data_IF_142813434109
#
_entry.id   IF_142813434109
#
_cell.length_a   1.000
_cell.length_b   1.000
_cell.length_c   1.000
_cell.angle_alpha   90.00
_cell.angle_beta   90.00
_cell.angle_gamma   90.00
#
_symmetry.space_group_name_H-M   'P 1'
#
loop_
_entity.id
_entity.type
_entity.pdbx_description
1 polymer ?
#
# COMPACT_ATOMS: atom_id res chain seq x y z
N UNK A 1 -12.11 16.52 16.25
CA UNK A 1 -12.91 17.54 15.88
C UNK A 1 -13.62 16.14 14.82
N UNK A 2 -14.68 15.61 15.66
CA UNK A 2 -15.18 14.27 14.44
C UNK A 2 -16.30 15.09 13.22
N UNK A 3 -16.74 14.36 12.43
CA UNK A 3 -17.62 14.04 11.55
C UNK A 3 -16.99 13.83 10.06
N UNK A 4 -17.27 12.54 9.27
CA UNK A 4 -17.22 12.55 8.24
C UNK A 4 -18.28 11.73 8.00
N UNK A 5 -19.25 11.41 6.83
CA UNK A 5 -20.16 10.27 6.22
C UNK A 5 -19.23 10.25 5.23
N UNK A 6 -18.65 9.16 5.04
CA UNK A 6 -18.14 8.31 4.01
C UNK A 6 -19.00 7.36 3.25
N UNK A 7 -19.91 7.20 2.60
CA UNK A 7 -20.35 6.06 1.75
C UNK A 7 -19.15 6.20 0.29
N UNK A 8 -18.69 5.38 0.31
CA UNK A 8 -18.01 4.85 -0.77
C UNK A 8 -16.79 4.02 -0.37
N UNK A 9 -17.27 2.75 0.82
CA UNK A 9 -16.12 1.64 1.62
C UNK A 9 -16.09 0.91 -0.22
N UNK A 10 -14.98 1.34 -0.89
CA UNK A 10 -14.35 0.01 -1.68
C UNK A 10 -14.37 -1.11 -0.77
N UNK A 11 -15.32 -1.79 -0.40
CA UNK A 11 -15.35 -3.25 0.42
C UNK A 11 -13.87 -3.67 -0.07
N UNK A 12 -12.79 -4.26 0.96
CA UNK A 12 -12.00 -5.33 0.16
C UNK A 12 -12.81 -6.37 1.21
N UNK A 13 -12.59 -7.26 0.92
CA UNK A 13 -12.94 -8.65 1.23
C UNK A 13 -12.88 -9.19 2.77
N UNK A 14 -11.25 -9.10 2.52
CA UNK A 14 -10.34 -9.65 3.81
C UNK A 14 -9.49 -8.52 4.02
N UNK A 15 -9.18 -8.25 5.74
CA UNK A 15 -8.08 -7.58 6.28
C UNK A 15 -7.46 -8.10 6.72
N UNK A 16 -6.03 -8.21 6.51
CA UNK A 16 -4.80 -8.87 7.32
C UNK A 16 -4.51 -7.75 8.17
N UNK A 17 -4.03 -7.56 9.52
CA UNK A 17 -3.12 -7.13 10.42
C UNK A 17 -1.62 -7.38 10.13
N UNK A 18 -1.10 -6.83 10.25
CA UNK A 18 0.49 -7.42 10.29
C UNK A 18 1.34 -6.21 11.49
N UNK A 19 1.48 -6.76 12.64
CA UNK A 19 2.05 -6.18 13.41
C UNK A 19 3.40 -6.48 14.25
N UNK A 20 3.91 -7.98 13.56
CA UNK A 20 4.82 -8.37 14.36
C UNK A 20 6.14 -8.00 13.43
N UNK A 21 7.03 -7.45 14.25
CA UNK A 21 8.15 -7.20 14.00
C UNK A 21 8.60 -7.40 12.13
N UNK A 22 8.73 -8.95 12.43
CA UNK A 22 9.55 -9.55 11.15
C UNK A 22 8.76 -9.65 9.62
N UNK A 23 7.23 -9.06 9.92
CA UNK A 23 6.53 -8.83 9.12
C UNK A 23 6.37 -7.43 8.27
N UNK A 24 6.59 -6.33 9.45
CA UNK A 24 7.14 -5.09 9.32
C UNK A 24 8.22 -4.95 8.66
N UNK A 25 9.41 -5.58 9.51
CA UNK A 25 10.82 -5.43 8.54
C UNK A 25 10.94 -5.88 7.20
N UNK A 26 10.09 -7.04 6.93
CA UNK A 26 10.09 -7.67 5.39
C UNK A 26 8.99 -6.61 4.68
N UNK A 27 8.09 -6.14 4.94
CA UNK A 27 7.29 -5.40 4.28
C UNK A 27 8.03 -3.67 3.86
N UNK A 28 8.79 -3.16 4.60
CA UNK A 28 9.29 -2.51 5.27
C UNK A 28 10.46 -2.36 3.49
N UNK A 29 11.35 -3.71 3.70
CA UNK A 29 12.71 -3.72 2.76
C UNK A 29 11.62 -4.09 1.38
N UNK A 30 10.93 -4.26 1.12
CA UNK A 30 9.37 -4.81 0.10
C UNK A 30 9.33 -3.13 -0.48
N UNK A 31 9.13 -2.31 0.25
CA UNK A 31 8.65 -0.84 -0.01
C UNK A 31 9.93 -0.14 -0.76
N UNK A 32 11.05 -0.25 -0.08
CA UNK A 32 12.38 0.25 -0.37
C UNK A 32 12.33 -0.12 -1.83
N UNK A 33 12.42 -0.94 -2.28
CA UNK A 33 12.37 -1.45 -3.64
C UNK A 33 11.71 -0.65 -4.66
N UNK A 34 10.61 -0.11 -4.15
CA UNK A 34 9.50 0.62 -5.17
C UNK A 34 10.31 2.07 -6.11
N UNK A 35 10.19 2.00 -7.00
CA UNK A 35 10.75 3.15 -7.88
C UNK A 35 9.86 3.87 -7.50
N UNK A 36 9.66 5.06 -7.34
CA UNK A 36 8.76 6.07 -6.68
C UNK A 36 8.95 7.43 -7.98
N UNK A 37 8.02 7.86 -8.61
CA UNK A 37 7.85 9.03 -9.39
C UNK A 37 7.27 9.74 -8.68
N UNK A 38 6.92 10.88 -8.64
CA UNK A 38 6.29 12.23 -7.97
C UNK A 38 6.31 13.39 -8.74
N UNK A 39 5.27 13.44 -8.20
CA UNK A 39 3.96 14.94 -8.51
C UNK A 39 3.55 14.08 -9.88
N UNK A 40 2.99 12.89 -9.93
CA UNK A 40 2.23 12.13 -10.60
C UNK A 40 0.96 11.77 -10.47
N UNK A 41 -0.42 12.56 -10.88
CA UNK A 41 -1.87 12.08 -10.20
C UNK A 41 -2.19 10.97 -11.20
N UNK A 42 -1.59 9.99 -10.96
CA UNK A 42 -2.18 8.80 -11.36
C UNK A 42 -3.60 7.93 -11.09
N UNK A 43 -4.40 7.80 -12.10
CA UNK A 43 -5.99 7.27 -12.11
C UNK A 43 -5.75 5.56 -13.08
N UNK A 44 -6.30 4.70 -12.45
CA UNK A 44 -6.22 3.65 -12.99
C UNK A 44 -7.90 3.12 -13.35
N UNK A 45 -7.80 2.53 -14.63
CA UNK A 45 -9.27 2.22 -15.13
C UNK A 45 -9.82 1.08 -14.42
N UNK A 46 -9.31 0.54 -13.45
CA UNK A 46 -9.95 -0.90 -12.97
C UNK A 46 -9.26 0.04 -11.15
N UNK A 47 -10.39 -0.95 -10.44
CA UNK A 47 -10.40 -1.41 -8.82
C UNK A 47 -8.58 -2.10 -8.44
N UNK A 48 -8.10 -1.35 -7.53
CA UNK A 48 -6.98 -2.02 -6.95
C UNK A 48 -6.98 -3.07 -6.84
N UNK A 49 -5.99 -4.04 -7.06
CA UNK A 49 -6.08 -5.80 -6.54
C UNK A 49 -5.97 -5.33 -4.88
N UNK A 50 -5.02 -4.66 -4.14
CA UNK A 50 -4.81 -4.14 -2.96
C UNK A 50 -4.61 -3.02 -2.26
N UNK A 51 -6.10 -2.21 -0.93
CA UNK A 51 -5.30 -1.30 -0.48
C UNK A 51 -4.21 -1.63 0.76
N UNK A 52 -3.20 -1.20 0.97
CA UNK A 52 -2.42 -1.29 2.10
C UNK A 52 -2.75 0.12 2.90
N UNK A 53 -2.92 0.24 4.49
CA UNK A 53 -2.52 1.06 4.79
C UNK A 53 -1.53 1.29 6.22
N UNK A 54 -0.65 1.84 5.94
CA UNK A 54 0.61 1.85 7.19
C UNK A 54 0.44 3.08 8.30
N UNK A 55 -0.22 2.46 9.24
CA UNK A 55 0.38 3.20 10.91
C UNK A 55 1.60 3.46 11.49
N UNK A 56 1.78 4.65 11.48
CA UNK A 56 3.02 4.64 11.92
C UNK A 56 3.17 5.69 13.21
N UNK A 57 3.66 5.38 14.36
CA UNK A 57 4.14 6.28 15.32
C UNK A 57 5.10 6.64 15.53
N UNK A 58 5.08 7.91 14.91
CA UNK A 58 6.33 9.23 14.63
C UNK A 58 7.22 9.23 16.25
N UNK A 59 6.37 9.88 17.20
CA UNK A 59 6.58 10.40 18.32
C UNK A 59 5.50 9.95 19.49
N UNK A 60 5.62 9.87 20.68
CA UNK A 60 4.95 9.71 21.53
C UNK A 60 4.01 10.89 21.90
N UNK A 61 2.87 10.78 21.80
CA UNK A 61 1.40 11.43 21.75
C UNK A 61 1.20 12.06 20.25
N UNK A 62 1.92 11.95 19.42
CA UNK A 62 1.54 12.52 17.88
C UNK A 62 0.24 11.55 17.57
N UNK A 63 -0.68 12.16 16.66
CA UNK A 63 -1.21 10.82 15.85
C UNK A 63 -0.64 10.42 15.06
N UNK A 64 -1.49 8.77 14.97
CA UNK A 64 -0.23 8.19 13.89
C UNK A 64 -0.74 8.17 12.41
N UNK A 65 0.39 8.22 11.97
CA UNK A 65 0.37 8.57 10.39
C UNK A 65 -0.17 7.83 10.02
N UNK A 66 -1.32 7.60 9.02
CA UNK A 66 -2.03 6.80 8.50
C UNK A 66 -1.72 7.09 6.56
N UNK A 67 -0.78 6.13 6.22
CA UNK A 67 -0.39 6.63 4.65
C UNK A 67 -0.76 5.39 3.64
N UNK A 68 -1.36 5.55 3.00
CA UNK A 68 -2.56 4.88 2.15
C UNK A 68 -1.95 4.68 0.55
N UNK A 69 -1.76 2.63 0.35
CA UNK A 69 -0.94 2.68 -0.80
C UNK A 69 -2.11 1.76 -1.53
N UNK A 70 -2.25 1.80 -2.97
CA UNK A 70 -2.96 0.89 -3.79
C UNK A 70 -2.27 0.48 -4.62
N UNK A 71 -3.07 -0.98 -5.09
CA UNK A 71 -1.80 -1.88 -5.66
C UNK A 71 -2.35 -2.93 -6.30
N UNK A 72 -1.69 -2.79 -7.92
CA UNK A 72 -1.71 -3.18 -9.04
C UNK A 72 -1.17 -4.35 -9.21
N UNK A 73 -1.84 -5.83 -9.38
CA UNK A 73 -0.67 -6.56 -10.10
C UNK A 73 -0.53 -6.89 -11.51
N UNK A 74 0.54 -6.78 -12.26
CA UNK A 74 0.03 -6.58 -14.25
C UNK A 74 0.49 -7.79 -14.22
N UNK A 75 0.17 -8.29 -15.50
CA UNK A 75 -0.30 -9.88 -15.81
C UNK A 75 1.34 -9.74 -16.27
N UNK A 76 2.11 -9.28 -16.47
CA UNK A 76 3.90 -9.07 -16.78
C UNK A 76 4.50 -9.66 -15.51
N UNK A 77 3.36 -9.41 -14.43
CA UNK A 77 4.43 -10.24 -13.01
C UNK A 77 5.00 -9.17 -12.20
N UNK A 78 5.30 -7.94 -13.14
CA UNK A 78 5.25 -6.39 -12.21
C UNK A 78 4.15 -5.90 -11.12
N UNK A 79 3.85 -5.16 -10.32
CA UNK A 79 3.24 -4.21 -9.69
C UNK A 79 3.46 -2.35 -9.68
N UNK A 80 2.31 -2.22 -9.75
CA UNK A 80 1.75 -0.42 -9.84
C UNK A 80 1.53 -0.21 -8.51
N UNK A 81 2.33 0.85 -8.17
CA UNK A 81 1.51 1.21 -6.45
C UNK A 81 1.46 2.18 -6.87
N UNK A 82 0.26 3.22 -5.98
CA UNK A 82 0.01 4.37 -6.03
C UNK A 82 -0.21 5.14 -4.67
N UNK A 83 0.34 6.12 -4.38
CA UNK A 83 0.21 6.56 -3.08
C UNK A 83 -0.79 7.98 -3.60
N UNK A 84 -1.84 8.06 -3.83
CA UNK A 84 -2.95 9.33 -3.80
C UNK A 84 -2.60 10.31 -3.03
N UNK A 85 -2.08 10.38 -1.75
CA UNK A 85 -1.91 11.62 -0.91
C UNK A 85 -0.93 12.04 -1.37
N UNK A 86 0.37 11.80 -1.51
CA UNK A 86 1.64 12.09 -2.30
C UNK A 86 1.67 12.32 -3.81
N UNK A 87 0.27 11.95 -4.22
CA UNK A 87 0.50 12.24 -5.61
C UNK A 87 2.22 11.54 -6.21
N UNK A 88 1.93 10.30 -6.03
CA UNK A 88 3.33 9.45 -6.41
C UNK A 88 3.09 8.37 -7.13
N UNK A 89 3.51 7.46 -8.40
CA UNK A 89 3.44 6.63 -8.90
C UNK A 89 4.48 5.41 -8.65
N UNK A 90 4.87 4.14 -7.97
CA UNK A 90 5.21 3.40 -7.38
C UNK A 90 5.16 2.27 -8.84
N UNK A 91 6.48 1.57 -9.09
CA UNK A 91 6.92 0.31 -9.71
C UNK A 91 7.61 -0.29 -9.11
N UNK A 92 7.09 -1.74 -9.27
CA UNK A 92 7.81 -2.99 -7.91
C UNK A 92 8.28 -4.04 -9.30
N UNK A 93 9.23 -4.93 -9.50
CA UNK A 93 9.90 -5.88 -10.35
C UNK A 93 8.64 -6.86 -9.99
N UNK A 94 9.41 -7.83 -11.02
CA UNK A 94 8.81 -9.30 -10.70
C UNK A 94 9.01 -10.00 -9.65
N UNK A 95 10.61 -10.15 -9.15
CA UNK A 95 11.19 -9.95 -7.86
C UNK A 95 10.63 -10.30 -6.88
N UNK A 96 10.48 -8.50 -6.89
CA UNK A 96 9.85 -7.82 -5.48
C UNK A 96 8.50 -7.81 -4.84
N UNK A 97 7.61 -8.34 -6.38
CA UNK A 97 5.92 -8.73 -6.15
C UNK A 97 5.93 -10.17 -5.88
N UNK A 98 6.83 -10.61 -5.92
CA UNK A 98 6.37 -12.33 -5.10
C UNK A 98 6.61 -12.26 -3.61
N UNK A 99 7.94 -11.68 -3.34
CA UNK A 99 8.07 -11.27 -2.27
C UNK A 99 7.05 -10.86 -1.29
N UNK A 100 6.24 -9.38 -2.05
CA UNK A 100 5.23 -8.78 -1.03
C UNK A 100 3.82 -9.78 -1.69
N UNK A 101 3.64 -10.33 -1.94
CA UNK A 101 2.43 -11.53 -2.39
C UNK A 101 2.35 -12.43 -1.10
N UNK A 102 3.73 -12.94 -1.09
CA UNK A 102 4.29 -14.07 0.11
C UNK A 102 3.96 -13.38 1.56
N UNK A 103 4.63 -11.96 2.10
CA UNK A 103 4.03 -11.28 3.14
C UNK A 103 2.51 -11.18 2.74
N UNK A 104 1.83 -10.54 2.20
CA UNK A 104 1.03 -10.12 2.31
C UNK A 104 -0.56 -11.61 1.87
N UNK A 105 0.21 -13.03 2.64
CA UNK A 105 -0.83 -14.24 2.23
C UNK A 105 -0.95 -14.27 0.95
N UNK A 106 -1.15 -13.61 -0.28
CA UNK A 106 -1.97 -13.79 -1.54
C UNK A 106 -1.07 -14.77 -2.06
N UNK A 107 -1.78 -15.48 -2.18
CA UNK A 107 -1.57 -17.09 -3.79
C UNK A 107 -1.63 -16.94 -4.53
#
# INVERSE_FOLDING_TARGET
MDVYKVNAVEQYEEEVIISDKSGVDVLSKAFEQIVWEQNVKAEMVRKADIKVVLFMEVEENMPELLDGYFIWFNQNGTATIINRDANSLGKLDEKNVQMLKSILNLD
#
